data_IF_864016736471
#
_entry.id   IF_864016736471
#
_cell.length_a   1.000
_cell.length_b   1.000
_cell.length_c   1.000
_cell.angle_alpha   90.00
_cell.angle_beta   90.00
_cell.angle_gamma   90.00
#
_symmetry.space_group_name_H-M   'P 1'
#
loop_
_entity.id
_entity.type
_entity.pdbx_description
1 polymer ?
#
# COMPACT_ATOMS: atom_id res chain seq x y z
N UNK A 1 -5.55 -14.61 -2.16
CA UNK A 1 -6.88 -13.84 -2.72
C UNK A 1 -7.85 -13.97 -1.39
N UNK A 2 -8.41 -14.92 -0.95
CA UNK A 2 -9.22 -15.40 0.50
C UNK A 2 -8.55 -14.51 1.36
N UNK A 3 -7.15 -14.90 1.96
CA UNK A 3 -6.65 -13.93 2.83
C UNK A 3 -6.46 -12.58 3.00
N UNK A 4 -6.73 -11.72 1.33
CA UNK A 4 -6.41 -10.26 1.03
C UNK A 4 -7.93 -10.14 1.36
N UNK A 5 -9.03 -10.97 0.80
CA UNK A 5 -10.33 -10.40 1.52
C UNK A 5 -10.84 -10.49 2.38
N UNK A 6 -9.98 -11.52 3.54
CA UNK A 6 -10.36 -11.68 5.02
C UNK A 6 -9.87 -10.66 5.97
N UNK A 7 -8.57 -10.03 5.62
CA UNK A 7 -7.73 -8.98 6.21
C UNK A 7 -8.73 -7.78 5.72
N UNK A 8 -9.06 -7.75 4.29
CA UNK A 8 -9.87 -6.23 3.58
C UNK A 8 -11.33 -6.42 4.79
N UNK A 9 -11.81 -7.18 5.03
CA UNK A 9 -13.26 -7.00 5.74
C UNK A 9 -13.10 -7.07 7.11
N UNK A 10 -12.02 -7.32 8.07
CA UNK A 10 -11.85 -7.37 9.69
C UNK A 10 -11.12 -5.89 9.84
N UNK A 11 -10.66 -5.59 8.63
CA UNK A 11 -10.11 -3.95 8.58
C UNK A 11 -10.68 -3.45 8.44
N UNK A 12 -12.00 -3.29 7.63
CA UNK A 12 -13.59 -2.10 7.47
C UNK A 12 -14.34 -2.62 8.56
N UNK A 13 -14.50 -3.49 9.39
CA UNK A 13 -15.44 -4.21 10.25
C UNK A 13 -14.79 -3.53 11.33
N UNK A 14 -13.55 -3.37 11.67
CA UNK A 14 -12.96 -2.51 12.79
C UNK A 14 -12.61 -1.59 13.15
N UNK A 15 -12.63 -0.54 11.81
CA UNK A 15 -13.02 0.69 11.24
C UNK A 15 -14.18 0.95 11.51
N UNK A 16 -15.12 0.43 10.85
CA UNK A 16 -16.35 1.11 11.11
C UNK A 16 -17.29 0.92 12.98
N UNK A 17 -17.04 -0.27 13.55
CA UNK A 17 -16.82 -0.32 14.84
C UNK A 17 -15.78 0.78 16.13
N UNK A 18 -14.67 1.15 15.46
CA UNK A 18 -14.42 2.12 16.39
C UNK A 18 -15.17 3.79 15.73
N UNK A 19 -15.60 3.62 14.50
CA UNK A 19 -16.25 5.51 14.26
C UNK A 19 -17.82 5.20 14.83
N UNK A 20 -18.64 4.10 15.09
CA UNK A 20 -19.81 3.64 15.93
C UNK A 20 -19.65 4.10 17.34
N UNK A 21 -18.15 3.58 18.20
CA UNK A 21 -17.74 3.95 19.39
C UNK A 21 -17.01 5.43 19.90
N UNK A 22 -17.42 6.10 18.76
CA UNK A 22 -16.68 7.53 18.78
C UNK A 22 -14.96 7.48 18.78
N UNK A 23 -14.10 6.42 18.91
CA UNK A 23 -13.19 6.34 19.03
C UNK A 23 -12.04 7.12 18.35
N UNK A 24 -10.95 8.05 19.01
CA UNK A 24 -10.05 9.28 18.62
C UNK A 24 -9.16 8.43 17.72
N UNK A 25 -8.75 7.48 17.79
CA UNK A 25 -7.06 6.71 17.33
C UNK A 25 -7.86 4.99 17.41
N UNK A 26 -8.07 4.46 16.45
CA UNK A 26 -8.60 3.21 16.10
C UNK A 26 -7.14 2.22 16.19
N UNK A 27 -6.81 1.20 17.17
CA UNK A 27 -5.26 1.24 17.76
C UNK A 27 -5.51 -0.54 18.46
N UNK A 28 -6.58 -0.97 17.98
CA UNK A 28 -6.98 -2.14 18.70
C UNK A 28 -7.25 -3.56 17.64
N UNK A 29 -7.52 -4.45 17.78
CA UNK A 29 -7.80 -5.53 16.72
C UNK A 29 -6.20 -5.80 16.12
N UNK A 30 -7.26 -5.91 14.88
CA UNK A 30 -6.39 -5.68 13.35
C UNK A 30 -5.35 -4.61 13.39
N UNK A 31 -5.75 -3.37 14.07
CA UNK A 31 -5.25 -2.11 13.86
C UNK A 31 -3.96 -2.01 14.57
N UNK A 32 -4.00 -3.12 15.49
CA UNK A 32 -2.82 -3.31 16.11
C UNK A 32 -1.45 -3.73 15.58
N UNK A 33 -1.41 -4.30 14.45
CA UNK A 33 -0.41 -4.78 13.88
C UNK A 33 -0.06 -4.23 12.30
N UNK A 34 -0.88 -3.20 11.87
CA UNK A 34 -1.15 -2.84 10.81
C UNK A 34 -1.88 -1.38 10.66
N UNK A 35 -1.19 -0.23 10.43
CA UNK A 35 -2.09 0.89 10.39
C UNK A 35 -3.05 0.88 9.22
N UNK A 36 -2.99 0.34 8.25
CA UNK A 36 -3.74 0.23 6.91
C UNK A 36 -4.27 -0.97 6.54
N UNK A 37 -4.79 -1.65 7.24
CA UNK A 37 -5.19 -3.53 6.98
C UNK A 37 -6.20 -3.40 6.10
N UNK A 38 -7.09 -2.27 6.33
CA UNK A 38 -8.03 -2.44 4.87
C UNK A 38 -7.44 -2.12 3.54
N UNK A 39 -6.37 -1.05 3.54
CA UNK A 39 -5.43 -0.96 2.21
C UNK A 39 -4.74 -2.20 1.70
N UNK A 40 -3.75 -2.76 3.26
CA UNK A 40 -2.83 -4.05 2.71
C UNK A 40 -4.00 -5.59 2.07
N UNK A 41 -5.06 -5.29 2.59
CA UNK A 41 -5.84 -6.73 2.60
C UNK A 41 -6.64 -6.83 1.14
N UNK A 42 -6.96 -5.18 0.55
CA UNK A 42 -7.21 -4.73 -0.80
C UNK A 42 -6.15 -5.11 -1.60
N UNK A 43 -5.11 -4.45 -1.54
CA UNK A 43 -3.63 -4.56 -2.33
C UNK A 43 -3.13 -6.04 -2.80
N UNK A 44 -3.16 -7.14 -1.54
CA UNK A 44 -3.10 -8.48 -1.22
C UNK A 44 -4.77 -9.32 -1.94
N UNK A 45 -5.30 -9.01 -2.27
CA UNK A 45 -6.64 -9.66 -2.57
C UNK A 45 -6.74 -9.08 -4.55
N UNK A 46 -6.20 -7.87 -4.80
CA UNK A 46 -6.10 -7.66 -6.27
C UNK A 46 -5.08 -7.93 -6.67
N UNK A 47 -4.02 -7.92 -5.87
CA UNK A 47 -2.49 -8.82 -6.27
C UNK A 47 -2.73 -10.48 -6.92
N UNK A 48 -3.45 -10.73 -5.97
CA UNK A 48 -3.92 -12.05 -6.40
C UNK A 48 -4.47 -12.34 -7.61
N UNK A 49 -5.87 -11.79 -7.67
CA UNK A 49 -6.30 -11.24 -8.56
C UNK A 49 -5.36 -10.99 -10.31
N UNK A 50 -4.73 -10.21 -10.02
CA UNK A 50 -3.24 -10.21 -11.03
C UNK A 50 -2.83 -11.01 -11.51
N UNK A 51 -2.24 -12.05 -10.32
CA UNK A 51 -2.00 -13.16 -10.57
C UNK A 51 -2.48 -14.58 -11.73
N UNK A 52 -3.98 -14.25 -11.28
CA UNK A 52 -4.72 -15.27 -11.66
C UNK A 52 -4.62 -15.47 -13.11
N UNK A 53 -4.79 -14.15 -13.53
CA UNK A 53 -5.03 -13.65 -15.29
C UNK A 53 -3.60 -13.83 -15.77
N UNK A 54 -3.03 -14.00 -14.87
CA UNK A 54 -1.73 -14.33 -15.10
C UNK A 54 -1.45 -15.93 -15.45
N UNK A 55 -1.86 -16.97 -14.47
CA UNK A 55 -1.76 -18.10 -14.77
C UNK A 55 -3.29 -19.03 -15.72
N UNK A 56 -3.83 -18.48 -15.70
CA UNK A 56 -5.13 -19.07 -16.13
C UNK A 56 -5.40 -18.71 -17.98
N UNK A 57 -5.29 -20.07 -18.04
CA UNK A 57 -5.46 -19.54 -20.19
C UNK A 57 -6.73 -18.71 -20.29
N UNK A 58 -7.11 -17.55 -21.13
CA UNK A 58 -7.68 -16.94 -21.44
C UNK A 58 -9.06 -17.30 -22.36
N UNK A 59 -10.34 -17.09 -21.81
CA UNK A 59 -11.52 -17.28 -22.29
C UNK A 59 -11.38 -16.48 -23.12
N UNK A 60 -11.60 -16.35 -24.79
CA UNK A 60 -12.11 -15.76 -25.35
C UNK A 60 -11.86 -14.08 -25.40
N UNK A 61 -10.98 -13.78 -25.70
CA UNK A 61 -10.67 -12.02 -26.14
C UNK A 61 -10.79 -11.32 -24.46
N UNK A 62 -10.32 -11.44 -23.64
CA UNK A 62 -10.23 -11.06 -22.61
C UNK A 62 -8.87 -10.91 -22.56
N UNK A 63 -8.30 -9.53 -22.04
CA UNK A 63 -7.00 -9.42 -22.05
C UNK A 63 -6.17 -10.06 -22.12
N UNK A 64 -5.36 -10.73 -23.47
CA UNK A 64 -4.15 -11.26 -23.61
C UNK A 64 -3.11 -10.99 -22.73
N UNK A 65 -3.07 -9.45 -22.53
CA UNK A 65 -1.62 -9.18 -21.56
C UNK A 65 -2.41 -8.61 -20.35
N UNK A 66 -1.88 -9.10 -19.14
CA UNK A 66 -2.44 -9.03 -17.41
C UNK A 66 -2.09 -7.33 -17.49
N UNK A 67 -3.31 -6.91 -16.79
CA UNK A 67 -3.44 -5.65 -16.19
C UNK A 67 -2.27 -4.78 -15.58
N UNK A 68 -1.26 -5.24 -15.14
CA UNK A 68 0.02 -4.83 -14.74
C UNK A 68 0.18 -3.32 -14.26
N UNK A 69 -0.10 -2.45 -15.90
CA UNK A 69 -0.49 -1.17 -15.55
C UNK A 69 -1.28 -0.72 -14.54
N UNK A 70 -2.63 -0.94 -15.00
CA UNK A 70 -3.99 -0.29 -14.36
C UNK A 70 -3.65 -1.17 -12.72
N UNK A 71 -3.17 -2.33 -12.67
CA UNK A 71 -3.07 -2.87 -10.71
C UNK A 71 -1.89 -1.52 -10.26
N UNK A 72 -0.36 -1.39 -11.50
CA UNK A 72 0.23 0.01 -10.45
C UNK A 72 -0.29 1.00 -10.14
N UNK A 73 -1.05 1.51 -11.73
CA UNK A 73 -1.38 2.78 -10.77
C UNK A 73 -2.38 2.86 -9.43
N UNK A 74 -3.48 1.79 -10.01
CA UNK A 74 -4.19 1.32 -8.24
C UNK A 74 -3.87 1.20 -7.08
N UNK A 75 -2.70 0.18 -6.73
CA UNK A 75 -1.95 0.34 -6.09
C UNK A 75 -1.00 1.50 -5.21
N UNK A 76 -0.55 2.32 -6.22
CA UNK A 76 -0.30 3.64 -6.16
C UNK A 76 -1.04 5.03 -5.78
N UNK A 77 -2.34 4.88 -6.11
CA UNK A 77 -3.94 6.03 -5.74
C UNK A 77 -3.88 5.29 -4.39
N UNK A 78 -3.83 3.92 -3.94
CA UNK A 78 -4.11 3.44 -2.72
C UNK A 78 -3.23 3.42 -1.34
N UNK A 79 -1.96 3.77 -1.37
CA UNK A 79 -1.02 3.91 -1.24
C UNK A 79 -1.19 5.59 -0.61
N UNK A 80 -1.05 5.86 -1.84
CA UNK A 80 -1.27 8.05 -1.61
C UNK A 80 -2.44 8.39 -0.83
N UNK A 81 -3.66 7.53 -0.49
CA UNK A 81 -4.33 7.84 0.17
C UNK A 81 -4.31 7.67 1.52
N UNK A 82 -3.96 6.00 1.57
CA UNK A 82 -3.03 6.29 2.99
C UNK A 82 -2.26 6.84 3.66
N UNK A 83 -0.87 7.48 3.10
CA UNK A 83 -0.35 8.59 3.40
C UNK A 83 -1.05 10.15 3.81
N UNK A 84 -1.90 10.30 2.80
CA UNK A 84 -2.83 11.42 3.13
C UNK A 84 -3.27 11.19 4.47
N UNK A 85 -4.08 10.28 4.62
CA UNK A 85 -4.91 9.91 5.44
C UNK A 85 -4.40 9.66 7.14
N UNK A 86 -2.82 9.47 6.69
CA UNK A 86 -1.66 9.23 8.29
C UNK A 86 -1.47 11.35 8.32
N UNK A 87 -1.31 11.80 7.40
CA UNK A 87 -1.64 13.41 7.31
C UNK A 87 -2.14 14.22 7.94
N UNK A 88 -3.56 13.52 7.95
CA UNK A 88 -4.75 14.43 8.74
C UNK A 88 -4.55 13.94 10.08
N UNK A 89 -4.36 12.50 10.00
CA UNK A 89 -4.28 11.96 11.46
C UNK A 89 -3.51 12.64 12.58
N UNK A 90 -2.09 12.98 12.12
CA UNK A 90 -0.89 13.78 12.61
C UNK A 90 -0.88 14.93 13.00
N UNK A 91 -1.53 15.95 12.10
CA UNK A 91 -2.42 17.34 12.45
C UNK A 91 -3.43 17.46 13.23
N UNK A 92 -4.50 16.29 13.12
CA UNK A 92 -5.29 16.00 14.51
C UNK A 92 -5.14 15.65 15.57
N UNK A 93 -4.34 14.63 15.97
CA UNK A 93 -4.09 13.85 16.98
C UNK A 93 -2.73 14.19 17.61
N UNK A 94 -1.66 14.67 16.71
CA UNK A 94 -0.30 15.16 16.98
C UNK A 94 0.79 13.84 17.73
N UNK A 95 0.72 13.87 18.78
CA UNK A 95 1.73 12.71 19.67
C UNK A 95 1.09 11.46 19.82
N UNK A 96 -0.07 12.04 20.41
CA UNK A 96 -1.01 10.56 19.97
C UNK A 96 -0.95 9.70 18.97
N UNK A 97 -1.06 9.97 17.68
CA UNK A 97 -0.59 9.71 16.51
C UNK A 97 0.87 8.95 16.53
N UNK A 98 1.49 9.84 16.11
CA UNK A 98 3.16 9.51 16.59
C UNK A 98 3.31 8.17 17.56
N UNK A 99 3.16 8.18 18.88
CA UNK A 99 3.04 7.00 19.87
C UNK A 99 2.58 5.74 19.01
N UNK A 100 1.32 5.91 18.24
CA UNK A 100 0.86 4.64 17.51
C UNK A 100 1.60 4.23 16.39
N UNK A 101 2.22 5.38 15.62
CA UNK A 101 3.08 5.16 14.28
C UNK A 101 4.11 4.35 15.06
N UNK A 102 4.83 4.62 16.40
CA UNK A 102 6.17 4.04 16.56
C UNK A 102 6.15 2.36 17.05
N UNK A 103 4.73 1.89 17.57
CA UNK A 103 3.96 0.40 18.24
C UNK A 103 4.04 -0.70 16.79
N UNK A 104 3.19 0.40 15.80
CA UNK A 104 3.09 -0.16 14.75
C UNK A 104 3.05 0.06 13.33
N UNK A 105 3.25 -0.92 12.67
CA UNK A 105 4.15 -0.62 10.95
C UNK A 105 2.94 0.24 10.79
N UNK A 106 2.89 0.90 9.34
CA UNK A 106 2.39 1.31 8.26
C UNK A 106 1.29 0.29 7.39
N UNK A 107 1.96 -0.60 6.67
CA UNK A 107 0.81 -1.82 6.02
C UNK A 107 1.33 -3.16 6.90
N UNK A 108 2.76 -3.80 6.94
CA UNK A 108 2.98 -4.98 7.23
C UNK A 108 4.17 -4.72 7.80
N UNK A 109 4.66 -5.47 9.16
CA UNK A 109 6.35 -5.31 9.90
C UNK A 109 6.57 -6.14 8.39
N UNK A 110 7.88 -4.93 7.87
CA UNK A 110 9.18 -5.85 7.05
C UNK A 110 10.47 -5.91 7.60
N UNK A 111 11.11 -6.89 7.43
CA UNK A 111 12.63 -7.07 7.79
C UNK A 111 12.94 -5.81 7.66
N UNK A 112 14.26 -5.69 8.92
CA UNK A 112 15.20 -4.10 8.47
C UNK A 112 15.90 -4.32 6.79
N UNK A 113 16.17 -4.94 6.54
CA UNK A 113 16.83 -4.92 5.36
C UNK A 113 16.24 -4.62 3.84
N UNK A 114 14.99 -4.70 4.09
CA UNK A 114 13.37 -4.55 3.03
C UNK A 114 13.36 -3.16 3.46
N UNK A 115 13.06 -3.17 4.52
CA UNK A 115 12.70 -1.43 5.10
C UNK A 115 13.63 -0.35 4.49
N UNK A 116 14.60 -0.86 4.76
CA UNK A 116 16.01 0.40 4.71
C UNK A 116 15.83 0.47 2.96
N UNK A 117 16.02 -0.67 2.36
CA UNK A 117 15.96 -1.04 0.66
C UNK A 117 14.60 -0.03 0.16
N UNK A 118 13.75 -0.42 0.71
CA UNK A 118 12.28 0.33 0.20
C UNK A 118 12.57 1.89 0.43
N UNK A 119 12.92 2.57 1.30
CA UNK A 119 13.20 3.86 2.23
C UNK A 119 14.06 4.29 1.56
N UNK A 120 15.04 3.87 0.81
CA UNK A 120 16.50 4.44 0.26
C UNK A 120 15.73 5.69 -0.13
N UNK A 121 14.96 5.54 -1.54
CA UNK A 121 14.76 6.20 -2.71
C UNK A 121 13.62 7.65 -1.84
N UNK A 122 13.35 7.43 -0.79
CA UNK A 122 12.33 8.11 -0.30
C UNK A 122 13.36 9.26 0.84
N UNK A 123 14.06 8.54 1.55
CA UNK A 123 15.04 9.63 2.69
C UNK A 123 15.86 10.81 1.60
N UNK A 124 16.07 10.62 0.38
CA UNK A 124 17.17 11.44 -0.72
C UNK A 124 15.89 12.59 -1.05
N UNK A 125 14.97 11.80 -1.20
CA UNK A 125 13.72 12.66 -1.72
C UNK A 125 13.09 13.73 -0.94
N UNK A 126 12.89 13.47 0.54
CA UNK A 126 12.11 13.77 1.72
C UNK A 126 12.72 13.45 2.75
N UNK A 127 13.31 14.18 3.36
CA UNK A 127 14.24 14.41 4.91
C UNK A 127 13.61 13.54 5.62
N UNK A 128 11.97 13.90 5.81
CA UNK A 128 11.31 12.88 7.28
C UNK A 128 9.91 12.33 6.28
N UNK A 129 9.21 12.11 7.15
CA UNK A 129 7.74 11.20 6.63
C UNK A 129 7.08 12.47 5.73
N UNK A 130 6.22 12.47 4.87
CA UNK A 130 5.78 13.32 3.98
C UNK A 130 4.95 14.73 4.61
N UNK A 131 4.40 15.56 4.80
CA UNK A 131 3.97 16.47 5.65
C UNK A 131 2.89 17.27 4.52
N UNK A 132 3.19 17.23 3.25
CA UNK A 132 1.89 18.28 2.26
C UNK A 132 1.81 17.18 0.97
N UNK A 133 0.88 17.26 0.75
CA UNK A 133 0.65 16.19 -0.70
C UNK A 133 1.02 16.38 -2.02
N UNK A 134 1.73 17.28 -2.16
CA UNK A 134 2.90 17.68 -2.91
C UNK A 134 3.98 16.45 -3.20
N UNK A 135 4.33 16.44 -1.27
CA UNK A 135 5.25 15.08 -0.72
C UNK A 135 4.79 13.90 -1.53
N UNK A 136 3.30 13.74 -0.77
CA UNK A 136 2.91 12.47 -1.20
C UNK A 136 2.96 12.23 -2.90
N UNK A 137 2.37 13.39 -3.71
CA UNK A 137 2.56 13.16 -5.84
C UNK A 137 3.83 12.69 -5.65
N UNK A 138 5.08 12.96 -5.40
CA UNK A 138 6.25 13.54 -5.41
C UNK A 138 6.81 11.93 -4.85
N UNK A 139 6.58 11.42 -3.87
CA UNK A 139 6.37 9.91 -3.45
C UNK A 139 5.95 9.10 -4.58
N UNK A 140 5.22 8.85 -4.74
CA UNK A 140 4.04 8.50 -6.00
C UNK A 140 4.32 8.17 -7.12
N UNK A 141 4.74 9.77 -7.72
CA UNK A 141 5.45 9.32 -9.27
C UNK A 141 6.72 8.61 -9.11
N UNK A 142 7.67 8.83 -8.08
CA UNK A 142 8.65 8.56 -8.02
C UNK A 142 8.73 7.08 -7.97
N UNK A 143 7.72 6.14 -6.90
CA UNK A 143 7.71 4.76 -7.10
C UNK A 143 7.16 4.17 -8.65
N UNK A 144 6.38 5.01 -9.13
CA UNK A 144 5.68 4.71 -10.14
C UNK A 144 7.04 4.65 -11.47
N UNK A 145 7.49 5.18 -11.75
CA UNK A 145 8.73 5.46 -12.16
C UNK A 145 10.11 4.68 -11.75
N UNK A 146 10.29 4.39 -10.57
CA UNK A 146 11.06 2.71 -10.45
C UNK A 146 10.29 1.25 -10.50
N UNK A 147 9.23 1.76 -10.36
CA UNK A 147 8.57 -0.14 -10.95
C UNK A 147 8.75 0.71 -12.61
N UNK A 148 8.15 0.88 -12.99
CA UNK A 148 7.97 1.43 -14.51
C UNK A 148 9.76 0.64 -15.04
N UNK A 149 10.23 1.21 -14.65
CA UNK A 149 12.19 1.39 -14.98
C UNK A 149 12.80 0.40 -14.74
N UNK A 150 12.04 -0.83 -13.22
CA UNK A 150 12.60 -2.07 -12.82
C UNK A 150 12.13 -3.20 -13.95
N UNK A 151 10.89 -3.25 -14.22
CA UNK A 151 9.76 -3.68 -15.24
C UNK A 151 10.48 -3.87 -16.53
N UNK A 152 10.85 -2.02 -17.14
CA UNK A 152 11.89 -2.18 -18.40
C UNK A 152 12.68 -3.25 -18.67
N UNK A 153 13.88 -2.69 -17.33
CA UNK A 153 15.14 -3.39 -17.05
C UNK A 153 14.62 -5.46 -17.22
N UNK A 154 13.87 -5.49 -16.18
CA UNK A 154 13.72 -6.84 -16.46
C UNK A 154 13.41 -7.55 -17.68
N UNK A 155 11.89 -7.03 -18.38
CA UNK A 155 12.02 -7.11 -19.84
C UNK A 155 13.16 -7.03 -20.68
N UNK A 156 13.95 -6.42 -20.40
CA UNK A 156 15.38 -6.49 -21.73
C UNK A 156 16.16 -7.53 -21.06
N UNK A 157 16.34 -7.56 -19.93
CA UNK A 157 17.29 -8.83 -19.35
C UNK A 157 16.67 -10.10 -19.73
N UNK A 158 15.22 -10.19 -19.29
CA UNK A 158 14.73 -11.75 -19.46
C UNK A 158 14.09 -12.00 -21.28
N UNK A 159 14.82 -10.98 -22.41
CA UNK A 159 14.53 -11.31 -23.51
C UNK A 159 13.70 -12.84 -24.36
N UNK A 160 12.30 -12.87 -23.95
CA UNK A 160 11.45 -13.80 -24.66
C UNK A 160 12.01 -13.87 -26.23
N UNK A 161 12.33 -15.47 -26.94
CA UNK A 161 12.56 -15.28 -27.83
C UNK A 161 11.54 -15.30 -28.53
#
# INVERSE_FOLDING_TARGET
MGFGIFIFSLGVATWLYGRFKGVKIIDFWIYRYSRHPQYLGFLMWSYGLLLLTAFKPYVRGAFAIPPTLPWLISSAIIIGVALHEENELRAKYGELYSEYCKRTPFLMPLPKPLSVAISFPLKYIIKDYPKSNKDIVLIITTYIGICMLLSFVLISIFRYP
#
